data_IF_151058556255
#
_entry.id   IF_151058556255
#
_cell.length_a   1.000
_cell.length_b   1.000
_cell.length_c   1.000
_cell.angle_alpha   90.00
_cell.angle_beta   90.00
_cell.angle_gamma   90.00
#
_symmetry.space_group_name_H-M   'P 1'
#
loop_
_entity.id
_entity.type
_entity.pdbx_description
1 polymer ?
#
# COMPACT_ATOMS: atom_id res chain seq x y z
N UNK A 1 -10.30 -11.06 2.48
CA UNK A 1 -10.47 -9.90 1.12
C UNK A 1 -9.80 -8.99 1.60
N UNK A 2 -9.34 -8.50 1.27
CA UNK A 2 -8.69 -7.12 2.02
C UNK A 2 -8.11 -6.51 1.33
N UNK A 3 -8.83 -5.22 0.79
CA UNK A 3 -8.74 -4.56 -0.09
C UNK A 3 -8.14 -3.28 0.35
N UNK A 4 -6.55 -2.79 -0.08
CA UNK A 4 -6.05 -1.43 0.50
C UNK A 4 -7.43 -0.11 0.11
N UNK A 5 -6.85 0.69 1.04
CA UNK A 5 -8.15 1.70 0.93
C UNK A 5 -7.25 2.96 -0.18
N UNK A 6 -8.18 3.58 -0.94
CA UNK A 6 -8.01 4.33 -1.67
C UNK A 6 -6.89 5.59 -1.45
N UNK A 7 -5.84 6.01 -2.59
CA UNK A 7 -5.07 7.22 -1.81
C UNK A 7 -5.55 8.44 -2.19
N UNK A 8 -7.12 8.71 -2.64
CA UNK A 8 -8.12 9.70 -2.46
C UNK A 8 -8.15 9.88 -1.04
N UNK A 9 -8.33 8.62 -0.32
CA UNK A 9 -9.05 8.92 1.11
C UNK A 9 -8.50 8.82 1.93
N UNK A 10 -6.93 8.49 1.68
CA UNK A 10 -5.74 9.00 2.65
C UNK A 10 -5.33 10.69 2.49
N UNK A 11 -5.69 10.96 1.19
CA UNK A 11 -4.69 11.88 1.02
C UNK A 11 -5.92 12.76 1.87
N UNK A 12 -7.46 12.81 1.94
CA UNK A 12 -8.16 13.37 2.34
C UNK A 12 -7.85 13.54 3.79
N UNK A 13 -7.74 12.46 4.52
CA UNK A 13 -7.84 12.42 5.75
C UNK A 13 -6.28 13.30 6.21
N UNK A 14 -5.09 13.58 5.54
CA UNK A 14 -3.87 13.87 5.79
C UNK A 14 -4.28 15.43 5.81
N UNK A 15 -5.43 15.55 4.30
CA UNK A 15 -5.39 17.01 4.81
C UNK A 15 -6.09 17.26 5.65
N UNK A 16 -7.30 17.08 6.06
CA UNK A 16 -7.72 17.24 7.39
C UNK A 16 -6.60 17.49 9.00
N UNK A 17 -5.89 16.54 8.63
CA UNK A 17 -5.10 16.48 9.88
C UNK A 17 -4.17 17.66 9.57
N UNK A 18 -3.78 18.37 8.82
CA UNK A 18 -2.86 19.33 8.14
C UNK A 18 -4.23 20.80 8.92
N UNK A 19 -5.14 20.57 8.49
CA UNK A 19 -5.82 21.77 9.06
C UNK A 19 -6.11 21.58 10.59
N UNK A 20 -5.33 20.98 11.49
CA UNK A 20 -5.48 20.83 13.13
C UNK A 20 -7.12 19.56 13.30
N UNK A 21 -7.34 19.17 12.47
CA UNK A 21 -8.29 17.90 13.11
C UNK A 21 -7.18 16.72 13.70
N UNK A 22 -7.89 16.21 14.55
CA UNK A 22 -7.47 15.11 15.51
C UNK A 22 -7.89 14.30 14.82
N UNK A 23 -6.41 12.66 14.58
CA UNK A 23 -7.04 11.59 14.20
C UNK A 23 -8.09 10.77 13.94
N UNK A 24 -8.52 11.29 15.83
CA UNK A 24 -9.99 10.72 16.10
C UNK A 24 -11.41 11.12 15.17
N UNK A 25 -11.19 12.72 14.92
CA UNK A 25 -12.33 13.43 14.74
C UNK A 25 -11.98 12.83 13.35
N UNK A 26 -10.88 12.57 12.23
CA UNK A 26 -10.48 12.73 10.90
C UNK A 26 -11.80 10.92 10.75
N UNK A 27 -11.18 10.20 11.44
CA UNK A 27 -11.67 8.94 11.50
C UNK A 27 -13.07 8.96 11.64
N UNK A 28 -13.63 9.78 12.62
CA UNK A 28 -15.34 9.70 12.55
C UNK A 28 -15.65 10.16 11.04
N UNK A 29 -14.76 11.54 10.73
CA UNK A 29 -15.25 12.24 9.69
C UNK A 29 -15.28 11.43 8.43
N UNK A 30 -14.71 10.51 8.29
CA UNK A 30 -14.24 10.25 6.70
C UNK A 30 -14.46 8.42 7.48
N UNK A 31 -14.94 7.56 7.99
CA UNK A 31 -15.57 6.47 8.61
C UNK A 31 -15.05 5.11 8.37
N UNK A 32 -13.12 5.60 8.85
CA UNK A 32 -12.40 4.81 8.72
C UNK A 32 -11.53 4.68 10.39
N UNK A 33 -11.24 3.58 10.55
CA UNK A 33 -10.92 3.38 11.90
C UNK A 33 -9.71 4.07 12.26
N UNK A 34 -10.04 4.18 13.86
CA UNK A 34 -9.06 5.40 14.65
C UNK A 34 -7.19 4.92 14.02
N UNK A 35 -7.31 3.68 14.46
CA UNK A 35 -5.88 3.10 14.33
C UNK A 35 -5.25 3.18 12.65
N UNK A 36 -6.03 3.42 12.02
CA UNK A 36 -5.47 3.91 10.48
C UNK A 36 -5.45 5.18 10.05
N UNK A 37 -6.04 5.74 11.01
CA UNK A 37 -5.77 7.12 10.59
C UNK A 37 -4.69 7.71 11.26
N UNK A 38 -4.64 7.51 12.95
CA UNK A 38 -2.99 7.44 13.56
C UNK A 38 -2.12 6.85 12.54
N UNK A 39 -2.29 6.22 11.86
CA UNK A 39 -0.94 5.51 11.30
C UNK A 39 -0.74 6.14 10.05
N UNK A 40 -2.04 6.58 9.18
CA UNK A 40 -1.50 6.95 7.84
C UNK A 40 -0.69 8.97 8.44
N UNK A 41 -1.21 9.70 9.29
CA UNK A 41 -0.80 11.05 10.05
C UNK A 41 0.67 10.52 10.15
N UNK A 42 1.42 9.43 11.26
CA UNK A 42 2.20 9.43 11.71
C UNK A 42 3.78 8.72 10.52
N UNK A 43 3.22 7.83 10.11
CA UNK A 43 3.52 7.78 8.19
C UNK A 43 4.13 8.80 7.58
N UNK A 44 3.08 10.25 7.17
CA UNK A 44 3.23 11.16 6.77
C UNK A 44 4.20 12.31 7.57
N UNK A 45 4.05 12.33 9.34
CA UNK A 45 5.33 13.12 9.71
C UNK A 45 6.77 12.38 9.48
N UNK A 46 6.98 10.80 9.27
CA UNK A 46 8.00 10.32 8.92
C UNK A 46 8.45 10.45 7.29
N UNK A 47 8.08 11.27 6.73
CA UNK A 47 8.29 11.67 5.54
C UNK A 47 7.74 10.38 4.60
N UNK A 48 6.63 9.42 5.46
CA UNK A 48 6.77 7.87 4.72
C UNK A 48 5.36 8.45 3.72
N UNK A 49 5.48 8.85 2.61
CA UNK A 49 4.02 9.16 2.50
C UNK A 49 3.74 8.23 0.86
N UNK A 50 5.01 7.06 0.87
CA UNK A 50 4.80 5.95 -0.14
C UNK A 50 3.87 5.50 0.12
N UNK A 51 3.33 5.19 -1.66
CA UNK A 51 1.77 4.51 -1.67
C UNK A 51 2.17 2.32 -0.37
N UNK A 52 1.14 2.47 -0.12
CA UNK A 52 1.10 1.49 0.56
C UNK A 52 1.60 0.48 -0.04
N UNK A 53 2.99 -0.02 0.72
CA UNK A 53 4.01 -1.00 -0.25
C UNK A 53 2.77 -2.49 -0.58
N UNK A 54 3.24 -3.08 -1.74
CA UNK A 54 2.46 -4.13 -2.61
C UNK A 54 2.25 -4.96 -1.74
N UNK A 55 0.99 -5.24 -1.17
CA UNK A 55 0.42 -6.17 -0.95
C UNK A 55 0.22 -7.58 -1.38
N UNK A 56 0.86 -8.84 -0.90
CA UNK A 56 1.19 -9.84 -1.56
C UNK A 56 2.95 -10.54 -2.00
N UNK A 57 2.82 -11.14 -2.93
CA UNK A 57 4.17 -11.45 -2.83
C UNK A 57 5.06 -10.42 -3.58
N UNK A 58 6.30 -10.28 -2.75
CA UNK A 58 7.37 -9.41 -3.24
C UNK A 58 7.82 -9.94 -4.86
N UNK A 59 8.12 -8.91 -5.42
CA UNK A 59 8.60 -9.41 -7.36
C UNK A 59 9.08 -10.42 -7.52
N UNK A 60 9.15 -10.99 -7.97
CA UNK A 60 10.53 -11.92 -8.67
C UNK A 60 9.46 -13.98 -8.70
N UNK A 61 9.81 -14.82 -9.03
CA UNK A 61 9.60 -16.14 -8.94
C UNK A 61 10.87 -17.18 -8.23
N UNK A 62 10.56 -18.16 -7.60
CA UNK A 62 11.98 -19.04 -7.67
C UNK A 62 12.61 -19.39 -8.85
N UNK A 63 11.72 -19.32 -9.91
CA UNK A 63 12.20 -19.65 -11.34
C UNK A 63 12.88 -18.67 -11.87
N UNK A 64 12.58 -17.46 -11.45
CA UNK A 64 13.61 -16.39 -11.99
C UNK A 64 15.16 -16.40 -12.18
N UNK A 65 15.39 -17.55 -11.26
CA UNK A 65 16.88 -18.06 -11.25
C UNK A 65 17.55 -19.13 -12.58
N UNK A 66 16.23 -19.43 -12.80
CA UNK A 66 16.16 -20.48 -14.07
C UNK A 66 15.82 -20.33 -15.11
N UNK A 67 15.46 -19.08 -15.34
CA UNK A 67 14.82 -18.47 -16.21
C UNK A 67 15.44 -19.20 -17.88
N UNK A 68 16.56 -19.11 -18.17
CA UNK A 68 16.98 -19.69 -19.43
C UNK A 68 16.71 -21.20 -18.85
N UNK A 69 17.06 -21.88 -18.53
CA UNK A 69 16.71 -23.50 -18.47
C UNK A 69 14.76 -23.57 -18.70
N UNK A 70 14.03 -22.64 -18.42
CA UNK A 70 13.13 -22.91 -18.53
C UNK A 70 12.39 -22.36 -20.19
N UNK A 71 12.95 -21.62 -20.58
CA UNK A 71 12.93 -20.75 -22.31
C UNK A 71 13.43 -21.76 -23.04
N UNK A 72 14.60 -22.81 -23.06
CA UNK A 72 15.13 -23.86 -23.61
C UNK A 72 14.23 -24.83 -23.59
N UNK A 73 13.41 -25.13 -22.72
CA UNK A 73 13.02 -26.28 -22.25
C UNK A 73 11.56 -26.29 -23.37
N UNK A 74 10.86 -25.00 -23.43
CA UNK A 74 9.53 -24.29 -23.64
C UNK A 74 9.94 -24.75 -25.77
N UNK A 75 10.98 -24.06 -26.00
CA UNK A 75 10.90 -24.83 -27.53
C UNK A 75 11.14 -25.79 -28.26
N UNK A 76 10.79 -27.11 -27.48
CA UNK A 76 11.29 -28.38 -27.81
C UNK A 76 10.16 -28.77 -28.39
N UNK A 77 9.00 -28.52 -27.27
CA UNK A 77 7.71 -28.54 -28.09
C UNK A 77 6.94 -28.10 -29.17
N UNK A 78 7.62 -27.91 -30.47
CA UNK A 78 7.08 -27.42 -31.52
C UNK A 78 7.27 -28.48 -32.72
#
# INVERSE_FOLDING_TARGET
MTRAFSDDLRSRVLAASRDGMSARSAAARFGIGISTAIAWIASARAGLLTPPAKQGRRGGSRLDPHEDFLFDHAEDEA
#
